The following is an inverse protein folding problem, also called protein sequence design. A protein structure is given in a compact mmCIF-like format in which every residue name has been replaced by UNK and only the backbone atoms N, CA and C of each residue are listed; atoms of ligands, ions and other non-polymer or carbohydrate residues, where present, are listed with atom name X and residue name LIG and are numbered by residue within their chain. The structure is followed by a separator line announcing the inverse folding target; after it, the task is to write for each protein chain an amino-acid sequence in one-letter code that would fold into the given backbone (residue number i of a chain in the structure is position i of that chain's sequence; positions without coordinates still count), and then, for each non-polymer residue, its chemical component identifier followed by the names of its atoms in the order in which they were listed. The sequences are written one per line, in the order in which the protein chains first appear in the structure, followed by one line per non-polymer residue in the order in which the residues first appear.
data_IF_582348691836
#
_entry.id   IF_582348691836
#
_cell.length_a   1.000
_cell.length_b   1.000
_cell.length_c   1.000
_cell.angle_alpha   90.00
_cell.angle_beta   90.00
_cell.angle_gamma   90.00
#
_symmetry.space_group_name_H-M   'P 1'
#
loop_
_entity.id
_entity.type
_entity.pdbx_description
1 polymer ?
#
# COMPACT_ATOMS: atom_id res chain seq x y z
N UNK A 1 -7.58 -8.84 -27.43
CA UNK A 1 -6.81 -8.33 -26.57
C UNK A 1 -5.71 -7.21 -27.17
N UNK A 2 -5.29 -7.75 -28.21
CA UNK A 2 -3.87 -6.82 -29.03
C UNK A 2 -4.84 -6.10 -29.77
N UNK A 3 -5.95 -6.05 -30.66
CA UNK A 3 -6.89 -5.44 -31.58
C UNK A 3 -7.54 -4.16 -31.10
N UNK A 4 -7.72 -4.74 -29.60
CA UNK A 4 -8.10 -3.52 -28.16
C UNK A 4 -7.42 -2.29 -28.10
N UNK A 5 -5.88 -2.97 -27.67
CA UNK A 5 -5.02 -2.06 -27.84
C UNK A 5 -4.95 -1.29 -28.89
N UNK A 6 -4.61 -2.00 -30.04
CA UNK A 6 -4.27 -1.11 -30.79
C UNK A 6 -5.32 0.10 -31.39
N UNK A 7 -6.99 -0.47 -31.30
CA UNK A 7 -7.79 0.75 -31.25
C UNK A 7 -7.55 1.75 -30.46
N UNK A 8 -7.21 1.51 -28.81
CA UNK A 8 -6.95 2.62 -27.91
C UNK A 8 -5.85 3.52 -28.24
N UNK A 9 -4.40 2.71 -29.06
CA UNK A 9 -2.94 3.88 -29.21
C UNK A 9 -3.85 4.79 -30.36
N UNK A 10 -4.79 4.18 -31.10
CA UNK A 10 -4.98 4.69 -32.87
C UNK A 10 -5.86 6.17 -31.89
N UNK A 11 -6.89 5.80 -31.08
CA UNK A 11 -8.26 7.13 -31.02
C UNK A 11 -7.53 7.82 -30.15
N UNK A 12 -5.79 7.64 -28.89
CA UNK A 12 -5.43 8.23 -28.40
C UNK A 12 -4.30 9.31 -29.58
N UNK A 13 -4.23 8.79 -30.56
CA UNK A 13 -3.45 9.29 -31.46
C UNK A 13 -4.27 10.49 -32.41
N UNK A 14 -5.37 9.87 -32.57
CA UNK A 14 -5.96 10.61 -33.49
C UNK A 14 -7.04 11.71 -32.57
N UNK A 15 -7.20 11.33 -31.28
CA UNK A 15 -7.60 12.53 -30.25
C UNK A 15 -6.38 13.53 -30.02
N UNK A 16 -5.51 13.59 -29.59
CA UNK A 16 -4.34 14.47 -29.72
C UNK A 16 -3.93 14.97 -30.84
N UNK A 17 -4.00 14.38 -32.22
CA UNK A 17 -3.87 15.27 -33.50
C UNK A 17 -4.82 16.33 -33.80
N UNK A 18 -6.32 15.90 -33.57
CA UNK A 18 -7.77 17.05 -33.16
C UNK A 18 -7.33 18.28 -32.43
N UNK A 19 -6.35 17.46 -31.28
CA UNK A 19 -5.96 19.46 -29.75
C UNK A 19 -5.39 19.87 -30.85
N UNK A 20 -4.10 19.41 -31.88
CA UNK A 20 -3.09 20.29 -32.50
C UNK A 20 -3.56 21.02 -33.77
N UNK A 21 -4.88 20.74 -34.39
CA UNK A 21 -5.72 21.60 -35.19
C UNK A 21 -6.18 23.07 -34.75
N UNK A 22 -5.29 24.04 -35.15
CA UNK A 22 -6.11 25.31 -35.32
C UNK A 22 -7.32 25.56 -35.60
N UNK A 23 -7.77 26.47 -34.78
CA UNK A 23 -9.18 26.07 -34.51
C UNK A 23 -10.43 26.91 -35.84
N UNK A 24 -9.12 27.81 -36.59
CA UNK A 24 -9.45 28.23 -38.01
C UNK A 24 -10.10 27.17 -38.74
N UNK A 25 -8.66 26.32 -38.93
CA UNK A 25 -8.66 25.07 -39.73
C UNK A 25 -9.73 24.11 -39.02
N UNK A 26 -10.27 23.90 -38.06
CA UNK A 26 -10.97 22.97 -37.30
C UNK A 26 -12.20 23.62 -38.00
N UNK A 27 -12.71 24.78 -37.83
CA UNK A 27 -14.06 25.42 -38.13
C UNK A 27 -14.48 25.28 -39.17
N UNK A 28 -12.94 24.80 -40.45
CA UNK A 28 -13.34 24.88 -41.98
C UNK A 28 -14.02 23.38 -42.41
N UNK A 29 -12.65 22.65 -41.98
CA UNK A 29 -12.95 21.26 -42.14
C UNK A 29 -13.01 20.03 -41.24
N UNK A 30 -13.45 20.24 -39.84
CA UNK A 30 -13.69 19.42 -38.90
C UNK A 30 -14.61 18.62 -38.63
N UNK A 31 -15.87 18.82 -39.71
CA UNK A 31 -16.96 17.84 -39.84
C UNK A 31 -16.47 16.88 -41.03
N UNK A 32 -15.44 17.12 -41.80
CA UNK A 32 -14.77 16.29 -42.59
C UNK A 32 -13.81 15.53 -41.89
N UNK A 33 -13.53 15.39 -40.85
CA UNK A 33 -12.13 14.70 -40.36
C UNK A 33 -12.42 13.16 -40.03
N UNK A 34 -11.84 12.63 -40.89
CA UNK A 34 -12.05 11.21 -40.45
C UNK A 34 -10.87 10.63 -40.43
N UNK A 35 -10.29 10.00 -39.26
CA UNK A 35 -9.11 8.73 -39.37
C UNK A 35 -9.56 7.30 -38.94
N UNK A 36 -10.36 6.45 -39.86
CA UNK A 36 -11.08 5.36 -39.26
C UNK A 36 -9.21 4.15 -39.06
N UNK A 37 -9.66 3.35 -37.78
CA UNK A 37 -9.08 2.54 -37.68
C UNK A 37 -8.88 1.50 -38.42
N UNK A 38 -7.41 1.82 -38.94
CA UNK A 38 -7.15 0.49 -40.21
C UNK A 38 -6.27 -0.52 -39.88
N UNK A 39 -6.27 -1.58 -39.99
CA UNK A 39 -5.83 -3.16 -39.50
C UNK A 39 -4.72 -3.07 -39.98
N UNK A 40 -3.40 -2.81 -39.50
CA UNK A 40 -2.07 -2.81 -40.65
C UNK A 40 -0.88 -2.53 -39.35
N UNK A 41 -0.22 -2.99 -39.08
CA UNK A 41 1.45 -3.57 -38.10
C UNK A 41 1.59 -1.75 -37.88
N UNK A 42 1.32 -1.20 -37.74
CA UNK A 42 2.37 0.18 -37.26
C UNK A 42 2.66 -0.52 -36.21
N UNK A 43 4.86 -0.25 -36.46
CA UNK A 43 5.70 -0.43 -35.60
C UNK A 43 6.12 0.34 -34.58
N UNK A 44 5.28 -0.28 -33.27
CA UNK A 44 4.94 0.51 -32.46
C UNK A 44 6.28 0.21 -31.37
N UNK A 45 6.52 1.27 -30.79
CA UNK A 45 7.67 1.32 -30.08
C UNK A 45 6.51 1.10 -28.49
N UNK A 46 6.87 0.67 -27.31
CA UNK A 46 6.52 0.43 -26.26
C UNK A 46 7.81 1.06 -25.13
N UNK A 47 7.06 1.92 -24.09
CA UNK A 47 8.15 2.11 -22.96
C UNK A 47 7.58 1.44 -21.77
N UNK A 48 8.56 0.38 -20.78
CA UNK A 48 8.03 -0.58 -19.93
C UNK A 48 8.79 -0.23 -18.64
N UNK A 49 8.08 0.33 -17.97
CA UNK A 49 9.02 0.86 -16.43
C UNK A 49 8.45 -0.25 -15.08
N UNK A 50 9.28 -0.39 -14.85
CA UNK A 50 9.18 -1.61 -13.84
C UNK A 50 10.10 -1.32 -12.33
N UNK A 51 9.18 -1.46 -11.71
CA UNK A 51 10.03 -1.14 -9.95
C UNK A 51 9.64 -1.94 -9.09
N UNK A 52 10.52 -2.63 -8.45
CA UNK A 52 10.21 -3.40 -6.88
C UNK A 52 10.82 -2.46 -5.86
N UNK A 53 9.57 -2.62 -5.03
CA UNK A 53 10.33 -1.80 -3.28
C UNK A 53 9.93 -3.17 -2.84
N UNK A 54 11.07 -2.80 -1.75
CA UNK A 54 10.84 -3.90 -0.03
C UNK A 54 10.11 -2.87 1.13
N UNK A 55 9.29 -3.64 1.74
CA UNK A 55 9.30 -2.51 2.84
C UNK A 55 9.03 -3.33 4.30
N UNK A 56 9.95 -2.71 5.20
CA UNK A 56 9.43 -3.56 6.65
C UNK A 56 7.97 -3.38 7.80
N UNK A 57 7.34 -4.21 7.31
CA UNK A 57 6.16 -3.74 7.93
C UNK A 57 5.63 -4.10 9.71
N UNK A 58 5.46 -3.81 10.26
CA UNK A 58 4.37 -4.06 11.41
C UNK A 58 3.45 -4.58 11.70
N UNK A 59 3.03 -6.02 11.24
CA UNK A 59 1.68 -6.73 11.52
C UNK A 59 1.64 -7.17 12.93
N UNK A 60 0.78 -6.03 13.84
CA UNK A 60 0.99 -6.38 15.49
C UNK A 60 2.20 -6.11 15.78
N UNK A 61 3.10 -6.84 16.72
CA UNK A 61 4.75 -6.89 16.98
C UNK A 61 5.40 -7.98 16.25
N UNK A 62 4.84 -8.26 14.99
CA UNK A 62 5.78 -8.69 14.19
C UNK A 62 6.27 -8.06 12.99
N UNK A 63 7.70 -8.34 13.07
CA UNK A 63 8.66 -7.30 11.74
C UNK A 63 8.02 -8.37 10.35
N UNK A 64 7.37 -7.93 9.54
CA UNK A 64 7.00 -8.68 8.20
C UNK A 64 7.67 -8.19 7.02
N UNK A 65 8.80 -8.41 6.40
CA UNK A 65 9.00 -7.92 5.17
C UNK A 65 8.25 -8.38 3.68
N UNK A 66 7.32 -6.64 3.79
CA UNK A 66 6.54 -7.42 2.60
C UNK A 66 7.13 -6.39 1.11
N UNK A 67 6.73 -7.38 -0.04
CA UNK A 67 7.46 -5.89 -1.37
C UNK A 67 6.28 -6.18 -2.46
N UNK A 68 6.49 -4.72 -3.35
CA UNK A 68 5.73 -4.65 -4.48
C UNK A 68 6.29 -4.65 -5.61
N UNK A 69 5.60 -5.03 -6.43
CA UNK A 69 5.57 -4.92 -7.97
C UNK A 69 5.04 -4.09 -8.28
N UNK A 70 5.50 -2.90 -9.18
CA UNK A 70 4.70 -2.38 -10.24
C UNK A 70 5.42 -1.86 -11.61
N UNK A 71 4.41 -2.23 -12.72
CA UNK A 71 4.82 -2.25 -13.76
C UNK A 71 3.97 -1.38 -14.74
N UNK A 72 4.32 -0.29 -15.60
CA UNK A 72 3.79 0.82 -16.19
C UNK A 72 4.01 0.60 -17.59
N UNK A 73 3.54 0.13 -18.43
CA UNK A 73 3.44 0.18 -20.12
C UNK A 73 3.19 0.95 -20.65
N UNK A 74 4.03 1.75 -21.47
CA UNK A 74 3.48 3.38 -22.33
C UNK A 74 3.24 3.28 -23.58
N UNK A 75 3.04 3.83 -24.21
CA UNK A 75 3.56 4.13 -25.82
C UNK A 75 4.38 4.70 -25.81
N UNK A 76 4.66 5.53 -27.13
CA UNK A 76 6.31 5.97 -27.45
C UNK A 76 5.74 7.72 -26.95
N UNK A 77 4.63 8.21 -26.70
CA UNK A 77 4.04 9.85 -25.97
C UNK A 77 4.10 9.83 -24.62
N UNK A 78 4.79 7.92 -24.05
CA UNK A 78 4.31 8.28 -21.88
C UNK A 78 2.85 8.30 -21.73
N UNK A 79 1.94 7.80 -22.98
CA UNK A 79 0.49 7.54 -22.61
C UNK A 79 0.79 5.92 -21.64
N UNK A 80 0.21 5.88 -20.04
CA UNK A 80 -0.22 4.73 -19.72
C UNK A 80 -1.17 3.86 -20.44
N UNK A 81 -0.80 2.90 -21.05
CA UNK A 81 -1.12 1.51 -21.51
C UNK A 81 -2.15 0.84 -20.79
N UNK A 82 -0.44 0.05 -20.29
CA UNK A 82 -1.13 -0.96 -19.16
C UNK A 82 -0.34 -0.76 -17.72
N UNK A 83 -1.07 -1.09 -16.73
CA UNK A 83 -0.16 -1.68 -15.13
C UNK A 83 -0.68 -2.40 -14.83
N UNK A 84 0.59 -3.26 -13.95
CA UNK A 84 0.70 -4.12 -13.19
C UNK A 84 0.47 -3.53 -11.84
N UNK A 85 0.05 -3.94 -10.94
CA UNK A 85 0.71 -3.58 -9.12
C UNK A 85 -0.43 -4.89 -8.31
N UNK A 86 1.34 -5.58 -7.65
CA UNK A 86 1.29 -7.04 -7.21
C UNK A 86 2.16 -7.19 -6.33
N UNK A 87 1.45 -7.55 -5.03
CA UNK A 87 2.04 -8.42 -4.23
C UNK A 87 2.93 -9.36 -3.87
N UNK A 88 4.22 -9.35 -3.46
CA UNK A 88 5.02 -10.17 -3.24
C UNK A 88 5.58 -10.63 -1.54
N UNK A 89 5.18 -11.83 -1.39
CA UNK A 89 5.85 -12.14 -0.21
C UNK A 89 7.44 -12.61 -0.05
N UNK A 90 8.05 -11.46 0.91
CA UNK A 90 9.25 -11.83 1.43
C UNK A 90 9.86 -12.26 1.91
N UNK A 91 9.00 -13.24 2.66
CA UNK A 91 9.43 -14.31 3.37
C UNK A 91 9.87 -13.81 4.83
N UNK A 92 9.66 -14.01 5.89
CA UNK A 92 10.02 -14.43 7.18
C UNK A 92 11.44 -15.19 7.49
N UNK A 93 12.02 -14.95 6.97
CA UNK A 93 13.63 -15.28 6.74
C UNK A 93 15.06 -14.12 7.39
N UNK A 94 14.75 -14.69 8.38
CA UNK A 94 16.15 -14.17 9.07
C UNK A 94 17.71 -15.22 8.85
N UNK A 95 18.40 -14.66 7.67
CA UNK A 95 19.41 -15.19 6.91
C UNK A 95 20.39 -13.85 6.75
N UNK A 96 21.31 -13.11 7.38
CA UNK A 96 22.30 -12.66 6.89
C UNK A 96 22.69 -13.51 4.99
N UNK A 97 22.40 -11.96 4.77
CA UNK A 97 22.53 -11.67 3.14
C UNK A 97 23.59 -10.07 3.24
N UNK A 98 24.29 -10.14 3.04
CA UNK A 98 24.87 -9.04 2.25
C UNK A 98 24.39 -7.69 2.09
N UNK A 99 24.47 -6.30 2.66
CA UNK A 99 23.55 -5.52 2.41
C UNK A 99 23.70 -4.61 1.34
N UNK A 100 24.56 -5.22 0.17
CA UNK A 100 25.06 -4.67 -0.64
C UNK A 100 23.90 -4.87 -2.00
N UNK A 101 22.92 -6.11 -1.61
CA UNK A 101 22.06 -6.96 -2.24
C UNK A 101 20.48 -6.43 -2.00
N UNK A 102 20.51 -5.77 -0.77
CA UNK A 102 18.75 -5.55 -0.48
C UNK A 102 17.78 -4.62 -1.61
N UNK A 103 16.74 -5.29 -1.54
CA UNK A 103 16.19 -4.64 -2.64
C UNK A 103 16.14 -5.78 -4.28
N UNK A 104 17.06 -5.98 -4.81
CA UNK A 104 17.57 -6.13 -5.75
C UNK A 104 16.63 -7.39 -6.48
N UNK A 105 16.60 -8.27 -5.64
CA UNK A 105 15.79 -9.23 -6.10
C UNK A 105 14.45 -9.19 -6.38
N UNK A 106 13.66 -8.20 -5.82
CA UNK A 106 12.51 -7.59 -5.66
C UNK A 106 12.48 -6.71 -7.22
N UNK A 107 13.37 -6.28 -7.37
CA UNK A 107 13.22 -5.21 -8.84
C UNK A 107 13.61 -5.91 -9.89
N UNK A 108 14.19 -7.01 -9.96
CA UNK A 108 14.65 -8.38 -10.99
C UNK A 108 13.09 -9.37 -11.04
N UNK A 109 12.28 -9.28 -10.08
CA UNK A 109 10.73 -9.74 -10.10
C UNK A 109 10.24 -8.89 -10.82
N UNK A 110 10.12 -7.63 -10.63
CA UNK A 110 9.18 -6.72 -11.31
C UNK A 110 9.66 -6.24 -12.78
N UNK A 111 10.71 -6.29 -13.05
CA UNK A 111 11.54 -6.38 -14.39
C UNK A 111 11.11 -7.66 -15.17
N UNK A 112 11.04 -9.02 -14.51
CA UNK A 112 10.19 -10.39 -15.49
C UNK A 112 9.00 -10.00 -15.07
N UNK A 113 8.01 -9.34 -14.30
CA UNK A 113 6.50 -9.32 -14.27
C UNK A 113 5.61 -8.30 -15.77
N UNK A 114 7.20 -7.66 -15.53
CA UNK A 114 6.75 -6.27 -16.75
C UNK A 114 6.96 -6.78 -18.29
N UNK A 115 8.12 -7.69 -18.60
CA UNK A 115 8.47 -8.17 -19.72
C UNK A 115 7.54 -9.50 -19.88
N UNK A 116 6.81 -10.22 -19.21
CA UNK A 116 5.71 -10.95 -19.14
C UNK A 116 4.48 -10.35 -19.15
N UNK A 117 3.96 -9.31 -18.89
CA UNK A 117 2.93 -8.26 -19.10
C UNK A 117 3.24 -7.80 -20.46
N UNK A 118 4.31 -7.77 -21.39
CA UNK A 118 4.84 -7.00 -22.63
C UNK A 118 4.47 -8.08 -23.53
N UNK A 119 4.63 -9.49 -23.30
CA UNK A 119 4.52 -10.82 -23.98
C UNK A 119 2.96 -11.27 -24.20
N UNK A 120 2.26 -10.91 -23.05
CA UNK A 120 0.97 -11.31 -23.12
C UNK A 120 -0.01 -10.17 -23.83
N UNK A 121 0.49 -8.87 -24.07
CA UNK A 121 -0.22 -7.68 -25.10
C UNK A 121 0.80 -7.82 -26.14
N UNK A 122 1.36 -9.18 -26.57
CA UNK A 122 2.03 -9.27 -28.14
C UNK A 122 3.00 -8.39 -28.24
N UNK A 123 3.07 -7.32 -27.42
CA UNK A 123 4.25 -6.13 -27.98
C UNK A 123 5.59 -7.10 -28.48
N UNK A 124 6.18 -6.42 -29.85
CA UNK A 124 7.27 -6.44 -30.61
C UNK A 124 8.27 -5.95 -30.00
N UNK A 125 8.26 -4.83 -29.72
CA UNK A 125 9.48 -3.47 -29.31
C UNK A 125 9.42 -2.76 -28.48
N UNK A 126 10.26 -2.77 -28.07
CA UNK A 126 10.30 -2.13 -26.12
C UNK A 126 11.21 -1.76 -25.89
N UNK A 127 11.38 -0.80 -24.74
CA UNK A 127 12.88 -0.33 -24.04
C UNK A 127 12.04 -0.74 -22.92
N UNK A 128 12.79 -1.13 -22.09
CA UNK A 128 12.37 -1.44 -20.59
C UNK A 128 13.50 -0.32 -19.87
N UNK A 129 12.86 0.26 -18.46
CA UNK A 129 13.38 1.32 -17.32
C UNK A 129 13.69 0.60 -17.23
N UNK A 130 14.88 1.25 -15.88
CA UNK A 130 15.28 0.91 -14.31
C UNK A 130 16.20 1.98 -13.96
N UNK A 131 16.22 2.51 -12.77
CA UNK A 131 16.22 3.53 -11.85
C UNK A 131 18.17 2.72 -11.37
N UNK A 132 17.94 1.65 -10.73
CA UNK A 132 19.06 0.95 -10.52
C UNK A 132 20.45 0.40 -10.79
N UNK A 133 21.72 0.96 -10.65
CA UNK A 133 22.59 1.63 -11.32
C UNK A 133 23.73 0.06 -11.88
N UNK A 134 22.56 -1.10 -10.50
CA UNK A 134 23.36 -2.13 -10.23
C UNK A 134 22.38 -3.41 -11.03
N UNK A 135 21.55 -2.86 -10.88
CA UNK A 135 20.12 -3.70 -11.70
C UNK A 135 20.24 -3.54 -13.30
N UNK A 136 20.71 -2.44 -13.98
CA UNK A 136 21.08 -2.13 -14.62
C UNK A 136 22.37 -3.01 -15.70
N UNK A 137 23.75 -2.86 -14.70
CA UNK A 137 24.83 -3.68 -15.11
C UNK A 137 24.30 -5.29 -15.23
N UNK A 138 23.70 -5.77 -14.16
CA UNK A 138 23.34 -7.21 -14.55
C UNK A 138 22.16 -7.76 -15.78
N UNK A 139 21.52 -6.23 -16.09
CA UNK A 139 20.79 -7.05 -16.77
C UNK A 139 21.11 -6.78 -18.50
N UNK A 140 22.39 -6.02 -18.66
CA UNK A 140 23.23 -5.61 -19.98
C UNK A 140 24.15 -6.59 -19.95
N UNK A 141 24.64 -7.52 -18.84
CA UNK A 141 25.35 -8.40 -18.69
C UNK A 141 26.98 -7.95 -18.66
N UNK A 142 26.97 -6.54 -18.02
CA UNK A 142 28.41 -6.04 -17.71
C UNK A 142 29.02 -6.55 -16.66
N UNK A 143 28.19 -7.51 -15.39
CA UNK A 143 28.39 -7.83 -14.35
C UNK A 143 28.32 -8.77 -14.09
N UNK A 144 28.60 -10.13 -13.66
CA UNK A 144 28.38 -11.52 -13.20
C UNK A 144 28.09 -11.55 -11.44
N UNK A 145 27.03 -11.80 -11.34
CA UNK A 145 27.19 -12.26 -9.54
C UNK A 145 27.46 -13.52 -9.19
N UNK A 146 27.91 -13.53 -7.77
CA UNK A 146 27.86 -15.22 -7.37
C UNK A 146 26.99 -15.95 -6.79
N UNK A 147 26.01 -14.55 -6.28
CA UNK A 147 24.58 -15.04 -5.36
C UNK A 147 23.32 -15.75 -6.28
N UNK A 148 23.40 -17.16 -6.47
CA UNK A 148 22.62 -17.87 -6.94
C UNK A 148 21.24 -17.38 -7.44
N UNK A 149 20.97 -16.82 -6.31
CA UNK A 149 18.91 -16.21 -6.21
C UNK A 149 19.08 -15.21 -7.29
N UNK A 150 19.94 -14.43 -7.28
CA UNK A 150 20.27 -13.29 -8.52
C UNK A 150 20.49 -13.57 -10.06
N UNK A 151 21.72 -14.61 -9.93
CA UNK A 151 21.76 -15.24 -11.12
C UNK A 151 21.31 -15.75 -11.59
N UNK A 152 19.76 -16.69 -11.39
CA UNK A 152 19.07 -17.39 -11.64
C UNK A 152 17.60 -15.76 -12.43
N UNK A 153 17.28 -15.08 -11.48
CA UNK A 153 16.22 -13.66 -12.04
C UNK A 153 16.58 -13.63 -13.08
N UNK A 154 18.26 -13.19 -13.14
CA UNK A 154 19.08 -12.52 -14.18
C UNK A 154 19.01 -13.17 -15.44
N UNK A 155 19.28 -14.13 -15.64
CA UNK A 155 19.08 -15.03 -16.55
C UNK A 155 17.88 -15.22 -17.11
N UNK A 156 16.86 -15.64 -16.22
CA UNK A 156 15.01 -14.81 -16.43
C UNK A 156 15.31 -13.90 -17.45
N UNK A 157 15.53 -13.17 -16.76
CA UNK A 157 15.35 -11.50 -17.43
C UNK A 157 15.83 -11.68 -19.09
N UNK A 158 17.36 -12.60 -19.13
CA UNK A 158 18.29 -12.26 -20.06
C UNK A 158 17.51 -13.04 -21.47
N UNK A 159 16.69 -14.46 -20.64
CA UNK A 159 16.05 -15.38 -21.67
C UNK A 159 14.49 -14.82 -22.16
N UNK A 160 13.94 -14.11 -21.40
CA UNK A 160 12.65 -13.11 -21.99
C UNK A 160 12.77 -11.90 -23.02
N UNK A 161 14.05 -11.52 -22.27
CA UNK A 161 14.59 -10.23 -23.75
C UNK A 161 14.63 -10.88 -25.64
N UNK A 162 15.06 -11.97 -25.26
CA UNK A 162 15.00 -12.98 -26.56
C UNK A 162 14.16 -13.00 -27.45
N UNK A 163 12.94 -13.29 -26.69
CA UNK A 163 11.53 -13.64 -27.26
C UNK A 163 10.99 -12.33 -28.48
N UNK A 164 11.43 -10.83 -27.37
CA UNK A 164 10.71 -9.60 -28.40
C UNK A 164 11.57 -9.51 -29.93
N UNK A 165 11.55 -8.62 -30.38
CA UNK A 165 11.62 -8.65 -31.78
C UNK A 165 13.24 -7.83 -31.68
N UNK A 166 12.59 -6.46 -31.10
CA UNK A 166 13.31 -5.18 -29.91
C UNK A 166 13.23 -5.39 -28.47
N UNK A 167 14.37 -5.72 -27.76
CA UNK A 167 14.36 -5.22 -26.39
C UNK A 167 15.43 -4.62 -25.52
N UNK A 168 15.00 -3.16 -25.46
CA UNK A 168 16.35 -2.26 -24.74
C UNK A 168 16.55 -2.05 -23.35
N UNK A 169 17.37 -2.64 -22.80
CA UNK A 169 17.32 -1.54 -21.05
C UNK A 169 17.83 -0.54 -21.67
N UNK A 170 17.02 0.82 -20.82
CA UNK A 170 17.69 1.85 -20.49
C UNK A 170 17.80 2.26 -18.77
N UNK A 171 18.57 2.79 -18.46
CA UNK A 171 19.17 3.61 -17.35
C UNK A 171 18.17 5.08 -17.22
N UNK A 172 17.70 5.07 -15.57
CA UNK A 172 17.08 6.31 -15.97
C UNK A 172 16.98 6.80 -14.75
N UNK A 173 16.72 8.49 -14.75
CA UNK A 173 16.49 8.88 -12.73
C UNK A 173 15.11 8.31 -12.18
N UNK A 174 15.10 7.82 -10.95
CA UNK A 174 14.27 7.79 -10.18
C UNK A 174 12.83 8.47 -10.32
N UNK A 175 13.06 9.65 -10.39
CA UNK A 175 11.82 10.67 -10.60
C UNK A 175 11.14 10.26 -12.11
N UNK A 176 11.66 9.13 -12.77
CA UNK A 176 11.02 9.26 -14.08
C UNK A 176 10.00 7.95 -14.36
N UNK A 177 10.74 7.25 -13.40
CA UNK A 177 9.63 5.56 -12.89
C UNK A 177 8.33 6.12 -11.92
N UNK A 178 7.42 7.18 -11.99
CA UNK A 178 7.07 7.23 -11.05
C UNK A 178 5.57 6.28 -11.07
N UNK A 179 5.25 6.01 -12.09
CA UNK A 179 4.29 5.64 -12.80
C UNK A 179 4.48 3.57 -11.75
N UNK A 180 5.51 3.48 -12.38
CA UNK A 180 5.52 1.81 -11.17
C UNK A 180 6.22 1.53 -10.03
N UNK A 181 6.88 3.33 -9.86
CA UNK A 181 6.72 3.34 -8.31
C UNK A 181 5.60 3.34 -7.34
N UNK A 182 5.32 3.89 -7.57
CA UNK A 182 3.47 4.53 -7.42
C UNK A 182 2.75 3.18 -7.24
N UNK A 183 2.86 2.32 -8.52
CA UNK A 183 2.04 0.62 -8.20
C UNK A 183 2.62 -0.35 -7.65
N UNK A 184 3.95 -0.13 -7.51
CA UNK A 184 4.49 -0.74 -6.51
C UNK A 184 4.31 -0.68 -5.15
N UNK A 185 4.18 0.45 -4.64
CA UNK A 185 3.82 1.23 -3.48
C UNK A 185 2.35 0.76 -3.05
N UNK A 186 1.32 1.03 -3.80
CA UNK A 186 -0.14 0.93 -3.96
C UNK A 186 -0.06 -0.55 -4.23
N UNK A 187 0.53 -1.83 -4.31
CA UNK A 187 0.96 -3.10 -4.00
C UNK A 187 1.32 -3.63 -2.68
N UNK A 188 2.04 -2.85 -1.92
CA UNK A 188 2.78 -3.18 -0.78
C UNK A 188 1.25 -2.65 0.19
N UNK A 189 0.98 -1.37 0.22
CA UNK A 189 -0.24 -1.42 0.56
C UNK A 189 -1.57 -1.94 0.59
N UNK A 190 -1.69 -3.01 -0.54
CA UNK A 190 -2.69 -3.79 -0.67
C UNK A 190 -2.68 -5.38 -0.03
N UNK A 191 -1.14 -5.44 0.06
CA UNK A 191 -1.00 -6.69 0.69
C UNK A 191 -0.96 -6.34 2.70
N UNK A 192 -1.01 -5.33 2.65
CA UNK A 192 -0.94 -5.05 3.99
C UNK A 192 -2.51 -4.83 4.57
N UNK A 193 -3.63 -4.91 3.47
CA UNK A 193 -5.32 -4.54 3.95
C UNK A 193 -5.61 -5.82 3.44
N UNK A 194 -5.73 -6.08 4.60
CA UNK A 194 -6.19 -7.67 4.91
C UNK A 194 -8.25 -7.94 4.71
N UNK A 195 -8.47 -9.06 4.08
CA UNK A 195 -9.92 -9.08 3.38
C UNK A 195 -10.41 -9.39 4.48
N UNK A 196 -11.89 -9.42 5.51
CA UNK A 196 -12.84 -9.71 6.08
C UNK A 196 -13.72 -10.39 5.08
N UNK A 197 -14.44 -11.59 5.08
CA UNK A 197 -14.78 -12.48 3.92
C UNK A 197 -16.07 -12.42 3.33
N UNK A 198 -16.11 -13.08 2.07
CA UNK A 198 -16.87 -13.23 1.03
C UNK A 198 -18.78 -12.63 1.49
N UNK A 199 -18.94 -12.08 -0.08
CA UNK A 199 -20.63 -12.44 0.12
C UNK A 199 -21.21 -11.03 -1.07
N UNK A 200 -21.14 -11.63 -2.21
CA UNK A 200 -21.73 -10.86 -3.63
C UNK A 200 -21.59 -9.48 -3.52
N UNK A 201 -21.07 -8.63 -4.18
CA UNK A 201 -21.50 -8.03 -5.37
C UNK A 201 -21.62 -6.75 -5.37
N UNK A 202 -20.66 -5.70 -5.81
CA UNK A 202 -21.02 -4.74 -6.21
C UNK A 202 -20.92 -3.31 -4.88
N UNK A 203 -19.35 -2.41 -4.91
CA UNK A 203 -19.10 -1.14 -4.63
C UNK A 203 -18.28 -1.15 -3.39
N UNK A 204 -17.36 -0.25 -3.40
CA UNK A 204 -16.74 -0.07 -2.13
C UNK A 204 -16.64 -0.09 -0.88
N UNK A 205 -16.68 -1.66 -0.38
CA UNK A 205 -16.89 -1.89 0.89
C UNK A 205 -15.78 -1.33 2.09
N UNK A 206 -16.30 -0.32 3.21
CA UNK A 206 -15.28 0.05 4.38
C UNK A 206 -14.96 -1.47 4.92
N UNK A 207 -14.06 -1.59 5.32
CA UNK A 207 -14.09 -2.73 6.11
C UNK A 207 -14.49 -2.93 7.42
N UNK A 208 -15.46 -3.70 7.74
CA UNK A 208 -16.54 -3.60 8.93
C UNK A 208 -15.98 -4.99 10.04
N UNK A 209 -16.07 -4.98 11.12
CA UNK A 209 -15.74 -5.85 12.44
C UNK A 209 -17.00 -5.59 13.16
N UNK A 210 -17.62 -6.88 13.49
CA UNK A 210 -18.89 -6.71 14.09
C UNK A 210 -18.08 -6.79 16.02
N UNK A 211 -18.99 -5.69 16.81
CA UNK A 211 -18.33 -5.78 17.96
C UNK A 211 -19.42 -6.71 18.73
N UNK A 212 -18.60 -7.18 19.70
CA UNK A 212 -18.84 -8.61 20.49
C UNK A 212 -19.55 -7.83 21.78
N UNK A 213 -19.88 -6.57 21.97
CA UNK A 213 -20.85 -5.93 22.76
C UNK A 213 -22.14 -5.61 22.47
N UNK A 214 -21.83 -4.44 21.40
CA UNK A 214 -23.64 -4.20 20.64
C UNK A 214 -23.94 -5.37 19.69
N UNK A 215 -23.31 -6.40 19.23
CA UNK A 215 -23.33 -7.34 17.84
C UNK A 215 -23.23 -6.28 16.39
N UNK A 216 -23.43 -5.19 17.03
CA UNK A 216 -23.16 -3.84 15.55
C UNK A 216 -22.35 -4.31 14.33
N UNK A 217 -22.23 -4.25 13.16
CA UNK A 217 -20.63 -4.14 12.35
C UNK A 217 -20.46 -3.04 12.52
N UNK A 218 -18.99 -2.54 12.19
CA UNK A 218 -18.51 -1.08 12.91
C UNK A 218 -17.21 -1.02 11.85
N UNK A 219 -16.96 -0.01 11.17
CA UNK A 219 -15.67 0.11 10.34
C UNK A 219 -14.50 -0.47 11.21
N UNK A 220 -13.40 -1.01 10.98
CA UNK A 220 -12.35 -1.64 11.20
C UNK A 220 -11.30 -0.43 11.77
N UNK A 221 -11.79 0.90 11.33
CA UNK A 221 -10.81 2.22 12.05
C UNK A 221 -11.80 2.28 13.13
N UNK A 222 -12.82 2.18 13.71
CA UNK A 222 -13.54 2.18 14.79
C UNK A 222 -13.41 1.09 15.74
N UNK A 223 -12.54 0.15 15.78
CA UNK A 223 -12.68 -0.54 16.72
C UNK A 223 -11.01 -0.72 17.38
N UNK A 224 -11.28 -0.58 18.79
CA UNK A 224 -10.09 -0.39 19.68
C UNK A 224 -10.04 -1.70 20.18
N UNK A 225 -8.90 -2.48 20.26
CA UNK A 225 -8.10 -3.80 20.79
C UNK A 225 -7.29 -3.24 22.41
N UNK A 226 -7.24 -3.99 23.08
CA UNK A 226 -7.27 -3.79 24.57
C UNK A 226 -5.64 -4.26 24.16
N UNK A 227 -4.74 -3.93 25.32
CA UNK A 227 -3.39 -4.08 24.91
C UNK A 227 -3.00 -5.15 25.85
N UNK A 228 -2.24 -6.29 25.68
CA UNK A 228 -2.46 -6.92 26.49
C UNK A 228 -2.81 -8.75 26.21
N UNK A 229 -4.29 -7.97 25.88
CA UNK A 229 -4.66 -9.51 26.06
C UNK A 229 -5.77 -9.13 24.39
N UNK A 230 -5.85 -7.95 23.57
CA UNK A 230 -6.30 -7.93 21.63
C UNK A 230 -7.72 -8.29 22.06
N UNK A 231 -8.28 -8.51 23.16
CA UNK A 231 -9.86 -8.16 22.85
C UNK A 231 -10.01 -7.25 22.34
N UNK A 232 -11.47 -7.14 21.47
CA UNK A 232 -11.80 -5.63 20.52
C UNK A 232 -12.95 -5.65 20.48
N UNK A 233 -13.17 -4.42 20.85
CA UNK A 233 -14.47 -3.40 20.43
C UNK A 233 -14.72 -2.39 20.14
N UNK A 234 -15.62 -2.10 19.89
CA UNK A 234 -16.16 -0.48 18.82
C UNK A 234 -15.70 0.55 19.50
N UNK A 235 -15.07 1.29 19.10
CA UNK A 235 -15.50 2.92 19.74
C UNK A 235 -16.53 3.57 20.52
N UNK A 236 -17.74 3.36 20.07
CA UNK A 236 -19.08 4.15 21.23
C UNK A 236 -18.73 2.76 22.47
N UNK A 237 -19.18 1.53 22.11
CA UNK A 237 -19.03 0.96 23.27
C UNK A 237 -17.87 0.41 24.44
N UNK A 238 -16.50 0.40 23.92
CA UNK A 238 -15.18 1.46 24.76
C UNK A 238 -15.27 2.45 25.34
N UNK A 239 -15.82 3.42 24.78
CA UNK A 239 -16.22 5.11 25.10
C UNK A 239 -16.92 5.30 26.26
N UNK A 240 -18.24 4.50 25.78
CA UNK A 240 -19.44 3.91 27.57
C UNK A 240 -18.76 3.29 28.67
N UNK A 241 -18.13 2.08 28.30
CA UNK A 241 -17.52 0.97 29.52
C UNK A 241 -16.80 2.14 29.84
N UNK A 242 -15.72 2.94 29.27
CA UNK A 242 -14.82 3.42 30.33
C UNK A 242 -15.45 4.49 31.10
N UNK A 243 -16.19 5.39 30.39
CA UNK A 243 -16.80 6.70 30.93
C UNK A 243 -17.98 5.98 32.45
N UNK A 244 -18.48 5.18 32.08
CA UNK A 244 -18.56 3.80 33.23
C UNK A 244 -18.16 4.15 34.17
N UNK A 245 -17.04 2.97 34.37
CA UNK A 245 -15.70 2.77 34.98
C UNK A 245 -14.82 3.87 35.37
N UNK A 246 -15.02 5.59 35.29
CA UNK A 246 -14.66 6.78 35.64
C UNK A 246 -15.53 6.95 36.47
N UNK A 247 -17.05 7.26 36.49
CA UNK A 247 -17.69 7.44 37.15
C UNK A 247 -17.74 6.49 38.43
N UNK A 248 -18.16 5.31 38.43
CA UNK A 248 -17.83 4.64 39.37
C UNK A 248 -16.20 4.63 40.29
N UNK A 249 -15.54 5.96 39.94
CA UNK A 249 -14.21 5.55 39.64
C UNK A 249 -13.08 4.51 40.07
N UNK A 250 -13.45 3.58 38.99
CA UNK A 250 -12.74 2.33 39.00
C UNK A 250 -11.69 2.61 37.81
N UNK A 251 -10.35 1.79 37.63
CA UNK A 251 -9.46 1.98 36.13
C UNK A 251 -10.71 1.58 35.35
N UNK A 252 -11.42 1.25 34.27
CA UNK A 252 -11.49 0.67 32.84
C UNK A 252 -10.22 -0.44 32.89
N UNK A 253 -10.96 -1.88 32.71
CA UNK A 253 -10.30 -3.16 32.84
C UNK A 253 -10.92 -3.81 31.07
N UNK A 254 -10.59 -4.35 30.73
CA UNK A 254 -11.07 -5.29 29.72
C UNK A 254 -12.38 -5.64 29.95
N UNK A 255 -13.41 -5.39 29.06
CA UNK A 255 -14.46 -5.69 28.87
C UNK A 255 -14.60 -7.29 29.05
N UNK A 256 -13.95 -8.13 28.32
CA UNK A 256 -13.93 -9.50 28.47
C UNK A 256 -13.92 -10.65 29.49
N UNK A 257 -14.59 -11.03 29.74
CA UNK A 257 -15.44 -11.81 30.56
C UNK A 257 -14.04 -13.10 31.33
N UNK A 258 -13.77 -12.87 33.01
CA UNK A 258 -12.33 -13.35 33.29
C UNK A 258 -11.18 -12.41 32.96
N UNK A 259 -10.94 -11.63 31.97
CA UNK A 259 -9.69 -11.26 31.71
C UNK A 259 -9.54 -9.58 32.53
N UNK A 260 -8.45 -9.81 32.77
CA UNK A 260 -7.72 -8.93 33.91
C UNK A 260 -6.68 -7.65 33.30
N UNK A 261 -6.42 -7.61 31.65
CA UNK A 261 -5.78 -6.35 31.02
C UNK A 261 -6.41 -5.06 31.45
N UNK A 262 -5.41 -4.09 31.73
CA UNK A 262 -5.91 -2.89 31.96
C UNK A 262 -5.71 -1.92 31.00
N UNK A 263 -7.28 -1.06 30.35
CA UNK A 263 -7.39 -0.01 29.24
C UNK A 263 -6.61 0.58 29.64
N UNK A 264 -5.54 1.30 28.79
CA UNK A 264 -4.09 2.06 28.75
C UNK A 264 -4.87 3.50 28.43
N UNK A 265 -4.01 4.87 29.04
CA UNK A 265 -4.47 5.76 28.69
C UNK A 265 -3.68 6.45 27.44
N UNK A 266 -3.30 5.90 27.07
CA UNK A 266 -2.44 6.26 25.60
C UNK A 266 -2.99 5.97 24.41
N UNK A 267 -3.44 4.91 24.62
CA UNK A 267 -4.38 4.90 23.53
C UNK A 267 -5.77 4.90 23.24
N UNK A 268 -6.23 5.43 24.33
CA UNK A 268 -7.71 6.22 24.44
C UNK A 268 -7.87 6.97 23.93
N UNK A 269 -7.13 7.92 23.69
CA UNK A 269 -7.08 9.59 22.92
C UNK A 269 -7.67 8.92 21.76
N UNK A 270 -7.71 8.29 21.31
CA UNK A 270 -8.32 7.70 19.66
C UNK A 270 -9.96 8.11 19.75
N UNK A 271 -10.35 7.48 20.96
CA UNK A 271 -12.16 7.62 20.99
C UNK A 271 -12.80 8.35 22.12
N UNK A 272 -11.86 8.60 22.95
CA UNK A 272 -12.73 9.29 24.11
C UNK A 272 -11.78 11.03 23.92
N UNK A 273 -13.14 12.16 24.56
CA UNK A 273 -12.87 12.97 24.83
C UNK A 273 -11.66 13.89 25.72
N UNK A 274 -10.74 14.68 25.10
CA UNK A 274 -9.99 15.00 26.18
C UNK A 274 -9.92 15.65 27.32
N UNK A 275 -11.43 15.73 27.95
CA UNK A 275 -11.56 15.69 29.07
C UNK A 275 -11.46 14.49 29.89
N UNK A 276 -12.34 13.45 29.10
CA UNK A 276 -12.56 11.95 30.00
C UNK A 276 -10.87 11.75 29.93
N UNK A 277 -10.09 11.96 29.16
CA UNK A 277 -8.63 11.32 29.45
C UNK A 277 -7.80 11.84 30.49
N UNK A 278 -8.24 13.49 30.97
CA UNK A 278 -7.49 13.96 31.94
C UNK A 278 -7.92 13.67 33.33
N UNK A 279 -9.11 13.45 32.92
CA UNK A 279 -10.16 12.25 34.30
C UNK A 279 -9.23 11.12 34.69
N UNK A 280 -9.15 10.62 33.61
CA UNK A 280 -8.72 9.18 33.83
C UNK A 280 -7.26 9.01 34.19
N UNK A 281 -6.13 9.98 33.62
CA UNK A 281 -4.91 10.53 33.79
C UNK A 281 -4.68 10.76 35.26
N UNK A 282 -5.56 11.62 35.63
CA UNK A 282 -6.11 11.81 37.59
C UNK A 282 -6.33 10.68 37.99
N UNK A 283 -7.38 9.75 37.55
CA UNK A 283 -7.57 8.74 39.14
C UNK A 283 -6.46 7.90 39.35
N UNK A 284 -5.73 7.04 37.73
CA UNK A 284 -4.27 6.94 37.95
C UNK A 284 -3.18 7.34 38.77
N UNK A 285 -3.17 9.22 38.98
CA UNK A 285 -2.06 9.22 40.14
C UNK A 285 -3.43 9.01 41.14
N UNK A 286 -3.99 9.09 41.57
CA UNK A 286 -5.26 8.92 42.65
C UNK A 286 -4.79 7.19 43.37
N UNK A 287 -5.04 6.36 42.39
CA UNK A 287 -4.40 5.42 42.64
C UNK A 287 -3.14 4.59 43.35
N UNK A 288 -2.54 5.68 42.88
CA UNK A 288 -0.67 5.73 43.35
C UNK A 288 -0.42 6.19 44.60
N UNK A 289 -1.25 6.93 45.08
CA UNK A 289 -1.20 7.65 46.11
C UNK A 289 -1.65 6.48 47.57
N UNK A 290 -1.21 6.35 48.67
CA UNK A 290 -1.53 5.83 49.41
C UNK A 290 -2.69 6.17 50.34
N UNK A 291 -3.59 4.82 50.75
CA UNK A 291 -4.95 5.19 51.24
C UNK A 291 -4.62 5.65 52.51
N UNK A 292 -3.70 6.13 53.43
CA UNK A 292 -2.97 6.64 54.39
C UNK A 292 -2.97 8.32 54.05
N UNK A 293 -2.36 8.43 53.01
CA UNK A 293 -1.98 10.00 52.46
C UNK A 293 -3.37 11.04 51.58
N UNK A 294 -4.39 10.39 51.65
CA UNK A 294 -5.13 10.38 50.72
C UNK A 294 -6.46 11.84 51.47
N UNK A 295 -6.32 13.09 51.09
CA UNK A 295 -7.15 13.97 51.22
C UNK A 295 -7.91 14.40 50.53
N UNK A 296 -9.50 14.30 50.20
CA UNK A 296 -10.36 14.65 49.91
C UNK A 296 -11.11 15.93 50.04
N UNK A 297 -11.15 16.64 48.69
CA UNK A 297 -11.77 17.95 48.92
C UNK A 297 -12.84 18.29 48.66
N UNK A 298 -13.65 19.07 50.42
CA UNK A 298 -15.31 18.52 50.24
C UNK A 298 -15.82 19.73 49.26
N UNK A 299 -15.45 20.70 48.39
CA UNK A 299 -16.18 21.06 47.81
C UNK A 299 -15.66 21.38 45.90
N UNK A 300 -16.76 20.94 45.24
CA UNK A 300 -16.87 20.80 43.96
C UNK A 300 -16.33 19.66 43.15
N UNK A 301 -17.57 18.76 42.26
CA UNK A 301 -17.24 17.65 41.54
C UNK A 301 -16.40 17.36 40.46
N UNK A 302 -15.38 18.25 40.27
CA UNK A 302 -13.73 18.03 39.90
C UNK A 302 -12.76 17.71 40.63
N UNK A 303 -12.43 16.22 41.05
CA UNK A 303 -11.54 15.90 41.49
C UNK A 303 -10.20 16.09 41.27
N UNK A 304 -9.65 16.74 42.40
CA UNK A 304 -8.25 16.69 42.52
C UNK A 304 -7.78 16.04 44.11
N UNK A 305 -7.23 14.97 43.69
CA UNK A 305 -6.61 14.67 45.22
C UNK A 305 -5.33 15.24 45.40
N UNK A 306 -5.20 16.03 46.33
CA UNK A 306 -3.71 16.60 46.79
C UNK A 306 -2.80 15.45 47.79
N UNK A 307 -1.88 15.71 47.75
CA UNK A 307 -0.87 14.86 48.45
C UNK A 307 -0.40 15.43 49.70
N UNK A 308 -0.83 15.13 50.98
CA UNK A 308 -0.37 15.99 52.07
C UNK A 308 1.22 16.16 51.97
N UNK A 309 1.61 18.00 51.59
CA UNK A 309 2.96 17.99 52.15
C UNK A 309 3.42 17.60 53.54
#
# INVERSE_FOLDING_TARGET
MREDLDRRIHDQKVASEIMNIPDDEWEKYGDNYVDPFKNGERVSFFKVFCKGVESEERIRDMKVIVGGIGVAICDSKDNLIFKVSKGIDVGAEGSSSNKSCEGVSVELQALIEGLNAALALDLKNLTFFVDHSMLYQYVTGAIQTQNSKISTLVNQVSLLQKKFADCKPSLVACSDIKFAFRFAKDAVVSQITWPADNGNGKGKGKLKETCVICYEDTDAYQIFSVDGCFHRYCFPCMKQHVEVKLLEGTMAKCPHEGCKSEVSIETCGKFLDPKLVEIMSQRKKETSIDVTEKVYCPISKMLSIDVKK
#
